data_IF_437331947967
#
_entry.id   IF_437331947967
#
_cell.length_a   1.000
_cell.length_b   1.000
_cell.length_c   1.000
_cell.angle_alpha   90.00
_cell.angle_beta   90.00
_cell.angle_gamma   90.00
#
_symmetry.space_group_name_H-M   'P 1'
#
loop_
_entity.id
_entity.type
_entity.pdbx_description
1 polymer ?
#
# COMPACT_ATOMS: atom_id res chain seq x y z
N UNK A 1 28.69 -27.10 41.88
CA UNK A 1 27.80 -25.89 42.06
C UNK A 1 28.40 -25.29 39.99
N UNK A 2 27.50 -25.45 39.56
CA UNK A 2 27.46 -25.58 38.03
C UNK A 2 26.09 -24.71 38.04
N UNK A 3 26.39 -23.25 37.45
CA UNK A 3 24.89 -22.61 37.39
C UNK A 3 25.71 -21.83 35.70
N UNK A 4 24.50 -22.47 34.40
CA UNK A 4 24.42 -22.00 33.23
C UNK A 4 24.16 -20.31 33.23
N UNK A 5 25.13 -19.97 31.89
CA UNK A 5 25.09 -18.75 31.24
C UNK A 5 23.62 -18.99 30.63
N UNK A 6 22.94 -17.82 30.96
CA UNK A 6 21.59 -17.53 30.10
C UNK A 6 22.07 -16.82 29.17
N UNK A 7 21.68 -17.41 27.64
CA UNK A 7 21.75 -16.97 26.53
C UNK A 7 20.55 -16.15 26.25
N UNK A 8 20.88 -14.58 26.41
CA UNK A 8 20.23 -13.78 25.64
C UNK A 8 18.84 -14.09 24.63
N UNK A 9 18.18 -14.41 24.52
CA UNK A 9 17.14 -14.54 23.72
C UNK A 9 16.97 -13.19 22.50
N UNK A 10 17.29 -13.71 21.14
CA UNK A 10 17.10 -12.68 20.03
C UNK A 10 16.34 -11.96 19.86
N UNK A 11 15.09 -10.93 19.43
CA UNK A 11 13.92 -10.67 19.24
C UNK A 11 13.98 -11.37 18.36
N UNK A 12 12.59 -12.69 18.75
CA UNK A 12 11.62 -13.22 17.59
C UNK A 12 11.39 -12.54 16.24
N UNK A 13 12.25 -12.58 15.29
CA UNK A 13 12.02 -12.23 13.69
C UNK A 13 10.22 -12.23 13.48
N UNK A 14 9.41 -11.22 13.87
CA UNK A 14 8.30 -11.63 13.76
C UNK A 14 8.02 -11.74 12.17
N UNK A 15 7.39 -12.72 11.57
CA UNK A 15 7.63 -13.49 10.42
C UNK A 15 6.77 -12.36 9.15
N UNK A 16 6.97 -11.42 7.78
CA UNK A 16 5.96 -11.11 7.21
C UNK A 16 4.54 -11.83 7.09
N UNK A 17 3.74 -11.50 7.43
CA UNK A 17 2.49 -11.96 6.66
C UNK A 17 2.02 -11.33 5.91
N UNK A 18 2.72 -11.42 4.10
CA UNK A 18 1.90 -11.40 2.94
C UNK A 18 0.64 -12.01 2.63
N UNK A 19 0.19 -11.27 2.32
CA UNK A 19 -1.61 -11.49 2.31
C UNK A 19 -1.71 -11.26 0.78
N UNK A 20 -2.07 -11.96 0.06
CA UNK A 20 -2.58 -12.03 -1.13
C UNK A 20 -3.98 -11.95 -1.45
N UNK A 21 -4.70 -11.28 -2.79
CA UNK A 21 -5.91 -10.70 -2.58
C UNK A 21 -6.93 -11.67 -2.19
N UNK A 22 -8.02 -11.69 -2.15
CA UNK A 22 -9.17 -12.34 -2.32
C UNK A 22 -9.75 -12.03 -4.15
N UNK A 23 -9.79 -13.32 -4.70
CA UNK A 23 -9.82 -13.70 -6.40
C UNK A 23 -11.06 -13.25 -6.48
N UNK A 24 -12.33 -13.11 -6.00
CA UNK A 24 -13.33 -12.36 -6.32
C UNK A 24 -14.06 -11.38 -6.18
N UNK A 25 -13.91 -10.64 -6.65
CA UNK A 25 -14.54 -8.59 -6.60
C UNK A 25 -15.60 -9.13 -6.33
N UNK A 26 -16.40 -8.42 -4.96
CA UNK A 26 -17.57 -8.63 -4.57
C UNK A 26 -18.55 -7.32 -5.29
N UNK A 27 -19.64 -8.14 -5.73
CA UNK A 27 -20.89 -7.67 -6.54
C UNK A 27 -21.43 -6.29 -6.32
N UNK A 28 -21.19 -5.49 -4.75
CA UNK A 28 -21.62 -3.89 -4.88
C UNK A 28 -20.55 -2.91 -5.40
N UNK A 29 -19.08 -3.29 -5.23
CA UNK A 29 -18.00 -2.19 -6.08
C UNK A 29 -18.58 -2.70 -7.65
N UNK A 30 -19.78 -3.31 -8.55
CA UNK A 30 -19.96 -3.54 -9.60
C UNK A 30 -21.01 -2.52 -9.87
N UNK A 31 -21.96 -2.56 -8.50
CA UNK A 31 -22.79 -1.59 -8.51
C UNK A 31 -22.86 0.11 -8.30
N UNK A 32 -21.54 0.11 -7.37
CA UNK A 32 -21.62 1.74 -6.74
C UNK A 32 -20.83 2.53 -8.35
N UNK A 33 -20.25 1.69 -9.13
CA UNK A 33 -19.52 2.45 -10.35
C UNK A 33 -20.88 2.67 -11.60
N UNK A 34 -21.70 1.53 -11.75
CA UNK A 34 -22.45 1.70 -12.40
C UNK A 34 -23.64 2.58 -12.10
N UNK A 35 -23.36 2.82 -11.03
CA UNK A 35 -24.74 4.17 -10.92
C UNK A 35 -23.95 5.32 -10.81
N UNK A 36 -22.55 5.29 -10.51
CA UNK A 36 -21.96 6.85 -11.32
C UNK A 36 -21.54 6.97 -12.40
N UNK A 37 -21.59 5.72 -13.68
CA UNK A 37 -21.42 5.82 -15.08
C UNK A 37 -22.64 4.91 -15.43
N UNK A 38 -23.47 5.48 -16.30
CA UNK A 38 -24.53 4.85 -17.18
C UNK A 38 -24.53 3.62 -17.76
N UNK A 39 -23.57 3.06 -17.65
CA UNK A 39 -22.94 1.87 -18.69
C UNK A 39 -23.03 0.63 -17.50
N UNK A 40 -23.49 -0.51 -17.97
CA UNK A 40 -23.94 -1.82 -17.55
C UNK A 40 -22.71 -3.19 -17.90
N UNK A 41 -21.72 -2.66 -18.53
CA UNK A 41 -20.29 -3.42 -18.97
C UNK A 41 -19.14 -2.69 -18.39
N UNK A 42 -18.80 -2.53 -17.57
CA UNK A 42 -17.37 -2.11 -17.31
C UNK A 42 -15.93 -2.79 -17.17
N UNK A 43 -15.35 -2.94 -18.15
CA UNK A 43 -14.21 -3.73 -17.86
C UNK A 43 -13.13 -3.17 -17.28
N UNK A 44 -13.03 -4.81 -15.85
CA UNK A 44 -12.23 -4.49 -15.06
C UNK A 44 -11.54 -6.04 -14.51
N UNK A 45 -10.49 -5.69 -13.46
CA UNK A 45 -9.73 -7.19 -13.18
C UNK A 45 -9.21 -6.45 -11.81
N UNK A 46 -8.56 -7.73 -11.21
CA UNK A 46 -8.09 -7.84 -9.78
C UNK A 46 -6.64 -7.06 -10.20
N UNK A 47 -5.80 -6.35 -9.47
CA UNK A 47 -4.41 -6.17 -9.81
C UNK A 47 -3.73 -7.32 -9.06
N UNK A 48 -2.81 -8.06 -9.33
CA UNK A 48 -2.93 -9.53 -8.54
C UNK A 48 -1.14 -8.86 -7.96
N UNK A 49 -0.62 -8.11 -8.58
CA UNK A 49 0.72 -7.58 -7.92
C UNK A 49 0.58 -6.62 -6.97
N UNK A 50 -0.73 -5.63 -6.28
CA UNK A 50 -0.95 -4.94 -5.42
C UNK A 50 -0.93 -5.78 -3.88
N UNK A 51 -0.12 -5.97 -2.88
CA UNK A 51 -0.02 -6.19 -1.77
C UNK A 51 0.17 -5.00 -0.80
N UNK A 52 -0.66 -5.37 0.44
CA UNK A 52 -0.02 -4.46 2.13
C UNK A 52 -0.03 -5.03 2.55
N UNK A 53 0.98 -4.38 3.75
CA UNK A 53 1.62 -4.48 4.98
C UNK A 53 1.14 -3.43 6.00
N UNK A 54 0.86 -3.98 7.39
CA UNK A 54 0.17 -3.37 8.53
C UNK A 54 1.91 -3.78 9.52
N UNK A 55 2.36 -1.84 10.47
CA UNK A 55 3.38 -2.45 10.90
C UNK A 55 2.95 -1.86 12.33
N UNK A 56 2.86 -2.79 13.24
CA UNK A 56 1.94 -2.86 14.29
C UNK A 56 2.79 -1.63 15.16
N UNK A 57 4.15 -1.54 15.42
CA UNK A 57 5.04 -0.47 15.96
C UNK A 57 5.08 0.82 15.88
N UNK A 58 4.57 0.85 14.29
CA UNK A 58 4.69 2.23 14.00
C UNK A 58 3.02 2.70 13.42
N UNK A 59 2.42 1.93 13.99
CA UNK A 59 0.98 2.16 13.05
C UNK A 59 0.44 2.90 12.10
N UNK A 60 1.42 1.56 10.93
CA UNK A 60 1.29 2.55 9.32
C UNK A 60 0.97 0.93 8.87
N UNK A 61 -0.14 1.75 7.81
CA UNK A 61 -0.21 0.44 6.57
C UNK A 61 0.35 1.10 5.40
N UNK A 62 1.01 -0.18 4.99
CA UNK A 62 1.84 0.32 3.42
C UNK A 62 0.96 -0.30 2.54
N UNK A 63 0.42 0.03 1.12
CA UNK A 63 0.46 -0.59 0.14
C UNK A 63 1.44 -0.79 -1.04
N UNK A 64 1.64 -1.43 -1.53
CA UNK A 64 2.77 -1.53 -2.59
C UNK A 64 2.63 -1.60 -4.11
N UNK A 65 2.28 -1.54 -4.79
CA UNK A 65 1.89 -1.56 -6.11
C UNK A 65 2.90 -2.34 -7.20
N UNK A 66 3.88 -2.66 -6.84
CA UNK A 66 5.11 -2.89 -7.67
C UNK A 66 6.75 -3.93 -6.35
N UNK A 67 6.10 -4.96 -6.82
CA UNK A 67 7.39 -5.33 -5.80
C UNK A 67 8.75 -4.69 -5.05
N UNK A 68 8.29 -4.05 -4.11
CA UNK A 68 9.19 -3.04 -3.08
C UNK A 68 10.96 -4.17 -3.05
N UNK A 69 11.79 -3.75 -3.68
CA UNK A 69 12.98 -3.69 -3.10
C UNK A 69 13.97 -2.70 -3.09
N UNK A 70 15.50 -3.09 -2.41
CA UNK A 70 16.43 -1.67 -2.46
C UNK A 70 16.89 -1.25 -4.32
N UNK A 71 16.62 -0.11 -4.08
CA UNK A 71 17.01 0.81 -5.71
C UNK A 71 15.87 1.42 -6.52
N UNK A 72 14.26 0.17 -6.12
CA UNK A 72 13.18 1.08 -6.51
C UNK A 72 12.92 1.83 -6.44
N UNK A 73 12.77 2.02 -4.95
CA UNK A 73 11.80 3.42 -4.60
C UNK A 73 13.31 4.23 -4.55
N UNK A 74 12.97 5.82 -5.46
CA UNK A 74 13.93 6.30 -6.04
C UNK A 74 13.62 7.41 -4.74
N UNK A 75 12.76 8.25 -4.30
CA UNK A 75 11.96 9.17 -3.23
C UNK A 75 10.81 8.96 -3.07
N UNK A 76 10.45 9.60 -2.09
CA UNK A 76 9.39 9.82 -1.63
C UNK A 76 8.38 11.51 -1.37
N UNK A 77 7.09 11.10 -1.11
CA UNK A 77 6.56 12.40 -0.86
C UNK A 77 5.84 12.34 0.17
N UNK A 78 5.62 13.61 1.35
CA UNK A 78 4.35 13.70 1.97
C UNK A 78 3.11 14.60 1.10
N UNK A 79 2.54 13.57 0.44
CA UNK A 79 0.94 14.31 -0.15
C UNK A 79 0.22 14.62 1.02
N UNK A 80 -0.12 14.21 2.27
CA UNK A 80 -0.68 14.40 3.34
C UNK A 80 -0.40 14.47 4.46
N UNK A 81 -0.42 15.35 5.51
CA UNK A 81 -0.24 14.98 7.03
C UNK A 81 -0.08 13.76 7.71
N UNK A 82 -0.44 12.28 7.13
CA UNK A 82 -0.31 10.87 7.56
C UNK A 82 -0.37 10.26 6.18
N UNK A 83 0.34 10.62 5.05
CA UNK A 83 0.60 9.89 3.70
C UNK A 83 1.70 10.02 2.99
N UNK A 84 2.50 8.98 3.17
CA UNK A 84 3.64 9.26 2.15
C UNK A 84 3.46 8.48 1.12
N UNK A 85 4.03 8.94 -0.03
CA UNK A 85 3.98 8.38 -1.48
C UNK A 85 5.79 8.31 -2.15
N UNK A 86 5.78 6.81 -2.25
CA UNK A 86 7.09 6.21 -2.85
C UNK A 86 7.08 6.56 -4.60
N UNK A 87 8.28 6.90 -4.84
CA UNK A 87 7.98 7.16 -6.59
C UNK A 87 9.70 6.40 -6.71
N UNK A 88 9.38 5.49 -8.28
CA UNK A 88 10.36 5.37 -8.74
C UNK A 88 11.25 5.92 -9.10
N UNK A 89 11.87 5.62 -10.30
CA UNK A 89 12.67 6.68 -11.40
C UNK A 89 12.52 7.56 -12.49
N UNK A 90 10.83 7.17 -12.58
CA UNK A 90 10.60 7.32 -13.93
C UNK A 90 9.24 8.42 -13.18
N UNK A 91 8.62 8.92 -11.60
CA UNK A 91 8.35 9.22 -11.13
C UNK A 91 6.82 7.96 -10.76
N UNK A 92 6.81 7.33 -11.12
CA UNK A 92 5.44 6.77 -11.02
C UNK A 92 5.65 6.24 -9.49
N UNK A 93 4.13 5.88 -9.07
CA UNK A 93 4.24 5.57 -7.45
C UNK A 93 4.66 3.90 -7.52
N UNK A 94 4.77 3.20 -6.58
CA UNK A 94 5.42 1.88 -6.14
C UNK A 94 4.61 1.95 -4.73
N UNK A 95 4.46 2.84 -3.70
CA UNK A 95 4.58 2.48 -2.68
C UNK A 95 3.12 3.41 -2.26
N UNK A 96 2.02 3.46 -1.39
CA UNK A 96 1.65 4.30 -0.47
C UNK A 96 1.61 3.99 1.10
N UNK A 97 2.22 4.67 1.95
CA UNK A 97 2.11 4.49 3.14
C UNK A 97 1.20 5.66 4.22
N UNK A 98 0.21 5.06 5.18
CA UNK A 98 -0.76 5.60 5.49
C UNK A 98 0.05 5.70 7.11
N UNK A 99 0.01 6.27 8.38
CA UNK A 99 0.55 6.59 9.24
C UNK A 99 -0.72 7.12 10.04
N UNK A 100 -0.70 6.24 11.35
CA UNK A 100 -2.22 6.31 12.27
C UNK A 100 -3.11 5.27 11.64
N UNK A 101 -3.17 4.44 10.98
CA UNK A 101 -3.82 3.51 10.03
C UNK A 101 -5.25 3.38 11.19
N UNK A 102 -4.86 2.69 12.46
CA UNK A 102 -5.76 1.96 12.92
C UNK A 102 -7.10 2.91 13.37
N UNK A 103 -6.43 4.65 13.39
CA UNK A 103 -7.33 5.63 13.89
C UNK A 103 -8.20 5.91 12.54
N UNK A 104 -7.34 6.04 11.11
CA UNK A 104 -7.96 7.04 9.84
C UNK A 104 -8.60 5.72 8.99
N UNK A 105 -8.66 4.03 9.78
CA UNK A 105 -9.57 3.21 8.58
C UNK A 105 -10.64 3.15 9.51
N UNK A 106 -11.67 2.34 9.04
CA UNK A 106 -12.88 1.94 9.49
C UNK A 106 -12.47 0.02 9.56
N UNK A 107 -11.14 -0.30 9.68
CA UNK A 107 -10.85 -1.73 9.40
C UNK A 107 -10.15 -2.11 11.09
N UNK A 108 -10.08 -3.64 11.49
CA UNK A 108 -8.81 -3.70 11.96
C UNK A 108 -7.87 -4.41 10.85
N UNK A 109 -6.68 -3.55 11.66
CA UNK A 109 -5.29 -4.26 10.88
C UNK A 109 -4.66 -5.50 11.03
N UNK A 110 -4.94 -5.74 12.11
CA UNK A 110 -4.63 -7.15 12.51
C UNK A 110 -5.43 -8.56 11.67
N UNK A 111 -4.69 -9.69 11.05
CA UNK A 111 -4.90 -10.59 10.76
C UNK A 111 -5.81 -11.72 11.80
N UNK A 112 -6.65 -11.04 12.21
CA UNK A 112 -7.66 -11.66 12.92
C UNK A 112 -9.30 -11.62 12.23
N UNK A 113 -9.79 -12.95 11.41
CA UNK A 113 -10.97 -12.61 10.80
C UNK A 113 -12.49 -12.58 11.51
N UNK A 114 -12.21 -12.56 12.39
CA UNK A 114 -13.44 -11.85 13.25
C UNK A 114 -13.65 -10.21 13.90
N UNK A 115 -14.66 -10.01 13.71
CA UNK A 115 -14.94 -8.42 13.97
C UNK A 115 -15.01 -8.51 15.08
N UNK A 116 -14.05 -7.29 16.24
CA UNK A 116 -14.00 -7.45 17.66
C UNK A 116 -14.70 -5.55 17.79
N UNK A 117 -15.01 -5.07 18.86
CA UNK A 117 -15.37 -3.44 18.57
C UNK A 117 -16.01 -3.45 18.37
N UNK A 118 -16.56 -3.68 17.05
CA UNK A 118 -17.33 -3.52 15.97
C UNK A 118 -16.88 -2.80 14.68
N UNK A 119 -15.31 -3.09 14.62
CA UNK A 119 -14.22 -3.13 13.33
C UNK A 119 -14.27 -4.45 12.91
N UNK A 120 -14.57 -4.83 11.95
CA UNK A 120 -14.44 -5.31 10.57
C UNK A 120 -13.04 -6.06 10.46
N UNK A 121 -13.01 -6.90 10.04
CA UNK A 121 -10.93 -7.36 9.18
C UNK A 121 -10.98 -6.61 7.94
N UNK A 122 -9.63 -5.72 8.05
CA UNK A 122 -9.51 -5.10 6.70
C UNK A 122 -10.03 -6.14 5.83
N UNK A 123 -10.00 -5.47 4.69
CA UNK A 123 -10.73 -6.04 3.07
C UNK A 123 -9.44 -5.32 2.18
N UNK A 124 -9.57 -5.79 1.49
CA UNK A 124 -8.57 -5.57 0.34
C UNK A 124 -8.82 -6.01 -0.92
N UNK A 125 -9.19 -4.94 -1.91
CA UNK A 125 -9.22 -5.23 -3.30
C UNK A 125 -9.21 -4.16 -4.23
N UNK A 126 -7.67 -4.36 -4.86
CA UNK A 126 -7.19 -3.30 -5.91
C UNK A 126 -7.34 -3.91 -7.20
N UNK A 127 -9.12 -3.03 -7.54
CA UNK A 127 -9.71 -3.18 -8.71
C UNK A 127 -9.28 -2.41 -9.97
N UNK A 128 -8.51 -2.89 -10.97
CA UNK A 128 -8.32 -1.93 -12.47
C UNK A 128 -9.39 -2.07 -13.08
N UNK A 129 -10.05 -0.31 -13.51
CA UNK A 129 -10.95 0.08 -13.78
C UNK A 129 -10.58 0.40 -15.29
N UNK A 130 -10.41 -0.68 -16.46
CA UNK A 130 -9.59 -0.39 -17.54
C UNK A 130 -10.23 0.73 -18.93
N UNK A 131 -11.48 1.00 -18.73
CA UNK A 131 -12.28 1.98 -19.69
C UNK A 131 -11.66 2.95 -19.24
N UNK A 132 -11.38 3.45 -18.17
CA UNK A 132 -11.15 4.90 -17.28
C UNK A 132 -9.88 5.23 -16.99
N UNK A 133 -8.72 4.29 -17.24
CA UNK A 133 -7.18 3.90 -16.89
C UNK A 133 -7.24 4.15 -15.16
N UNK A 134 -8.35 3.60 -14.23
CA UNK A 134 -8.11 3.60 -13.20
C UNK A 134 -7.80 2.55 -12.39
N UNK A 135 -7.10 2.62 -10.93
CA UNK A 135 -6.76 1.88 -10.31
C UNK A 135 -7.53 2.10 -8.60
N UNK A 136 -8.61 1.48 -8.33
CA UNK A 136 -8.86 1.58 -7.21
C UNK A 136 -8.58 0.88 -5.87
N UNK A 137 -8.17 0.77 -4.69
CA UNK A 137 -8.10 -0.04 -4.02
C UNK A 137 -8.75 0.33 -2.42
N UNK A 138 -9.68 -0.71 -2.85
CA UNK A 138 -10.88 -0.85 -1.44
C UNK A 138 -10.05 -1.71 -0.29
N UNK A 139 -10.37 -0.79 0.87
CA UNK A 139 -9.70 -1.15 2.45
C UNK A 139 -10.78 -1.31 3.44
N UNK A 140 -12.34 -1.86 2.18
CA UNK A 140 -13.30 -2.08 3.08
C UNK A 140 -13.87 -3.00 2.31
N UNK A 141 -14.74 -3.94 2.79
CA UNK A 141 -15.41 -4.81 2.01
C UNK A 141 -16.98 -4.46 1.53
N UNK A 142 -17.44 -3.74 2.55
CA UNK A 142 -18.70 -3.02 2.26
C UNK A 142 -18.89 -1.56 2.19
N UNK A 143 -19.99 -0.99 1.32
CA UNK A 143 -19.54 0.37 0.74
C UNK A 143 -21.17 0.88 1.48
N UNK A 144 -21.22 2.00 2.18
CA UNK A 144 -22.47 2.91 3.00
C UNK A 144 -22.85 3.73 2.40
N UNK A 145 -21.58 4.81 2.20
CA UNK A 145 -21.33 5.98 1.80
C UNK A 145 -20.09 6.68 1.66
N UNK A 146 -20.19 7.31 0.27
CA UNK A 146 -18.65 7.80 0.10
C UNK A 146 -18.51 9.18 -0.34
N UNK A 147 -17.48 9.84 -0.01
CA UNK A 147 -16.95 11.41 0.19
C UNK A 147 -16.13 11.18 -0.99
N UNK A 148 -15.94 11.50 -1.66
CA UNK A 148 -14.98 12.02 -2.55
C UNK A 148 -13.58 13.11 -2.13
N UNK A 149 -12.46 12.84 -1.76
CA UNK A 149 -11.40 13.89 -1.04
C UNK A 149 -10.42 13.81 -1.94
N UNK A 150 -9.97 15.09 -2.63
CA UNK A 150 -8.78 15.08 -2.99
C UNK A 150 -7.74 15.12 -2.44
N UNK A 151 -6.33 14.81 -3.14
CA UNK A 151 -4.85 14.70 -2.16
C UNK A 151 -4.56 16.07 -3.12
N UNK A 152 -3.03 16.19 -2.34
CA UNK A 152 -1.76 16.91 -3.18
C UNK A 152 -1.31 16.38 -4.29
N UNK A 153 -1.38 15.27 -4.39
CA UNK A 153 -0.90 14.02 -5.05
C UNK A 153 -1.94 14.01 -6.75
N UNK A 154 -1.18 14.55 -7.99
CA UNK A 154 -2.02 14.78 -9.23
C UNK A 154 -2.59 13.13 -9.43
N UNK A 155 -3.43 12.96 -9.71
CA UNK A 155 -3.89 11.73 -9.99
C UNK A 155 -4.41 10.54 -9.24
N UNK A 156 -3.74 11.23 -7.99
CA UNK A 156 -4.17 9.96 -6.52
C UNK A 156 -5.28 10.79 -5.78
N UNK A 157 -6.37 10.10 -5.63
CA UNK A 157 -7.47 10.83 -4.50
C UNK A 157 -7.99 9.72 -3.36
N UNK A 158 -8.95 10.18 -2.34
CA UNK A 158 -8.96 8.80 -1.74
C UNK A 158 -10.43 9.23 -1.35
N UNK A 159 -11.18 8.12 -0.90
CA UNK A 159 -12.58 8.25 -0.86
C UNK A 159 -12.94 7.87 0.75
N UNK A 160 -13.70 8.00 1.35
CA UNK A 160 -13.80 8.78 2.71
C UNK A 160 -15.44 8.05 3.50
N UNK A 161 -15.86 7.59 4.31
CA UNK A 161 -16.74 7.25 4.78
C UNK A 161 -17.59 8.91 5.13
N UNK A 162 -18.47 8.74 5.75
CA UNK A 162 -19.17 9.74 7.12
C UNK A 162 -18.47 10.13 8.00
N UNK A 163 -17.65 9.20 8.25
CA UNK A 163 -16.49 9.22 9.72
C UNK A 163 -15.56 9.98 9.60
N UNK A 164 -15.22 10.14 8.08
CA UNK A 164 -13.91 10.48 7.61
C UNK A 164 -12.63 9.37 7.73
N UNK A 165 -13.54 8.19 7.97
CA UNK A 165 -12.17 7.18 7.34
C UNK A 165 -11.97 6.87 6.00
N UNK A 166 -10.79 6.73 6.07
CA UNK A 166 -10.45 6.37 4.62
C UNK A 166 -10.87 4.81 3.99
N UNK A 167 -11.89 5.06 2.83
CA UNK A 167 -12.09 3.10 2.72
C UNK A 167 -11.68 2.79 1.56
N UNK A 168 -11.05 3.72 0.66
CA UNK A 168 -10.62 3.45 -0.61
C UNK A 168 -9.59 4.24 -1.15
N UNK A 169 -7.94 3.94 -1.96
CA UNK A 169 -7.35 4.68 -2.89
C UNK A 169 -7.47 4.72 -3.89
N UNK A 170 -7.89 5.72 -5.09
CA UNK A 170 -8.02 6.03 -6.16
C UNK A 170 -6.99 6.52 -6.92
N UNK A 171 -6.50 5.64 -8.39
CA UNK A 171 -5.30 6.11 -9.23
C UNK A 171 -6.03 6.25 -10.01
N UNK A 172 -5.73 7.66 -10.57
CA UNK A 172 -6.45 8.19 -12.02
C UNK A 172 -5.28 7.65 -12.87
N UNK A 173 -5.45 7.50 -14.60
CA UNK A 173 -3.89 7.76 -15.72
C UNK A 173 -3.02 6.38 -14.53
N UNK A 174 -3.52 5.25 -14.34
CA UNK A 174 -3.29 4.45 -13.72
C UNK A 174 -2.19 3.71 -14.53
N UNK A 175 -1.87 3.20 -15.72
CA UNK A 175 -1.24 2.74 -16.48
C UNK A 175 0.07 4.09 -16.83
N UNK A 176 -0.07 5.21 -16.51
CA UNK A 176 1.04 5.94 -16.41
C UNK A 176 1.86 5.77 -15.05
N UNK A 177 1.05 6.03 -14.41
CA UNK A 177 1.36 6.54 -12.86
C UNK A 177 1.55 5.45 -11.89
N UNK A 178 1.40 4.61 -12.13
CA UNK A 178 1.28 2.81 -11.06
C UNK A 178 2.75 2.24 -11.82
N UNK A 179 3.74 2.35 -10.59
CA UNK A 179 4.91 1.43 -10.88
C UNK A 179 4.19 -0.26 -11.52
N UNK A 180 5.15 -0.68 -12.44
CA UNK A 180 4.91 -2.05 -13.08
C UNK A 180 6.21 -2.61 -11.87
N UNK A 181 5.73 -4.03 -11.67
CA UNK A 181 6.62 -5.12 -10.42
C UNK A 181 7.53 -5.56 -11.72
N UNK A 182 8.88 -4.72 -11.69
CA UNK A 182 9.93 -5.12 -12.66
C UNK A 182 10.85 -6.78 -12.52
N UNK A 183 10.95 -7.42 -13.26
CA UNK A 183 11.64 -8.76 -13.18
C UNK A 183 13.01 -8.40 -12.49
N UNK A 184 12.77 -10.05 -11.95
CA UNK A 184 13.98 -10.06 -11.03
C UNK A 184 14.98 -9.70 -10.99
N UNK A 185 15.85 -9.74 -12.55
CA UNK A 185 17.36 -9.80 -12.87
C UNK A 185 17.33 -8.05 -12.22
N UNK A 186 16.27 -7.06 -13.07
CA UNK A 186 16.24 -5.90 -12.91
C UNK A 186 16.38 -4.98 -11.80
N UNK A 187 15.32 -5.98 -10.99
CA UNK A 187 15.39 -5.58 -9.28
C UNK A 187 16.80 -5.81 -8.64
N UNK A 188 17.74 -6.92 -8.69
CA UNK A 188 19.10 -7.19 -8.27
C UNK A 188 19.56 -6.14 -8.72
N UNK A 189 19.76 -5.76 -9.49
CA UNK A 189 20.72 -4.88 -10.79
C UNK A 189 20.36 -3.21 -9.41
N UNK A 190 19.43 -2.80 -9.69
CA UNK A 190 19.15 -1.89 -8.89
C UNK A 190 19.49 -2.20 -7.34
N UNK A 191 19.45 -3.01 -6.84
CA UNK A 191 19.92 -3.57 -5.82
C UNK A 191 21.07 -3.39 -5.23
N UNK A 192 22.42 -3.69 -6.07
CA UNK A 192 23.18 -3.93 -6.07
C UNK A 192 23.75 -2.36 -6.74
N UNK A 193 23.24 -1.62 -7.16
CA UNK A 193 23.48 0.25 -7.84
C UNK A 193 23.32 0.82 -6.55
N UNK A 194 22.00 1.09 -5.49
CA UNK A 194 21.74 0.92 -4.35
C UNK A 194 23.09 0.80 -3.26
N UNK A 195 23.26 -0.47 -3.15
CA UNK A 195 23.95 -0.74 -2.15
C UNK A 195 25.56 0.00 -2.77
N UNK A 196 25.91 0.28 -3.34
CA UNK A 196 27.37 0.87 -3.93
C UNK A 196 27.58 2.15 -3.82
N UNK A 197 26.05 2.48 -4.07
CA UNK A 197 25.60 4.10 -3.64
C UNK A 197 25.82 4.46 -2.37
N UNK A 198 25.15 3.52 -1.27
CA UNK A 198 24.96 3.30 0.16
C UNK A 198 26.56 3.86 0.52
N UNK A 199 27.38 2.92 0.28
CA UNK A 199 29.09 2.88 0.08
C UNK A 199 29.79 3.51 -0.01
N UNK A 200 29.60 4.32 -1.19
CA UNK A 200 30.18 5.96 -1.25
C UNK A 200 29.72 7.10 -0.44
N UNK A 201 28.17 6.99 -0.12
CA UNK A 201 28.14 7.63 0.81
C UNK A 201 28.77 7.91 2.01
N UNK A 202 28.49 6.52 2.94
CA UNK A 202 29.12 6.65 3.89
C UNK A 202 30.79 6.72 4.08
N UNK A 203 31.69 6.65 2.93
CA UNK A 203 32.91 6.71 3.05
C UNK A 203 32.88 8.46 2.99
N UNK A 204 32.24 9.01 2.55
CA UNK A 204 32.34 10.61 2.84
C UNK A 204 31.55 11.01 3.83
N UNK A 205 30.56 10.37 4.50
CA UNK A 205 30.04 10.99 5.58
C UNK A 205 31.68 11.11 6.77
N UNK A 206 32.41 10.01 6.74
CA UNK A 206 33.51 9.61 7.78
C UNK A 206 34.83 10.21 6.95
N UNK A 207 34.62 11.31 6.38
CA UNK A 207 35.70 12.52 5.62
C UNK A 207 35.33 13.98 6.21
N UNK A 208 33.61 13.71 6.79
CA UNK A 208 33.26 15.51 7.35
C UNK A 208 33.19 15.07 8.75
N UNK A 209 33.50 14.43 9.40
CA UNK A 209 33.33 14.43 11.15
C UNK A 209 34.85 14.64 11.04
#
# INVERSE_FOLDING_TARGET
MTSVITEKESPKKLSPNKHWCNNQIPEQFIKERNMQTESTNINKCIRADTVYRYYEDTDTLSVYFAKASSGVVSYCREVDKNILVSYDRDDKIVSVEIYGASELLCCRLFDIPKSIDDKPPLSFYPICYEDYDELKVFLVSEISSITFRKTKEKDFDMDIDDKKKIIALLFHNANNRIAKTLPEKEREKLAEEAQLRSLEIAKWSHLLD
#
